data_IF_171182916908
#
_entry.id   IF_171182916908
#
_cell.length_a   1.000
_cell.length_b   1.000
_cell.length_c   1.000
_cell.angle_alpha   90.00
_cell.angle_beta   90.00
_cell.angle_gamma   90.00
#
_symmetry.space_group_name_H-M   'P 1'
#
loop_
_entity.id
_entity.type
_entity.pdbx_description
1 polymer ?
#
# COMPACT_ATOMS: atom_id res chain seq x y z
N UNK A 1 7.90 -13.24 -12.37
CA UNK A 1 7.94 -12.27 -13.41
C UNK A 1 7.93 -11.16 -12.06
N UNK A 2 8.77 -10.22 -12.24
CA UNK A 2 8.49 -9.44 -11.38
C UNK A 2 7.79 -8.09 -11.81
N UNK A 3 6.77 -8.13 -12.61
CA UNK A 3 5.62 -7.28 -12.94
C UNK A 3 4.43 -6.92 -11.65
N UNK A 4 4.50 -8.27 -10.57
CA UNK A 4 3.72 -8.24 -10.00
C UNK A 4 4.29 -7.01 -8.45
N UNK A 5 5.52 -6.71 -8.55
CA UNK A 5 6.38 -5.51 -7.82
C UNK A 5 5.75 -4.37 -7.94
N UNK A 6 5.07 -3.86 -8.82
CA UNK A 6 4.49 -2.68 -9.72
C UNK A 6 5.91 -2.09 -10.46
N UNK A 7 6.29 -2.80 -11.67
CA UNK A 7 7.05 -1.76 -11.69
C UNK A 7 7.05 -2.54 -13.45
N UNK A 8 6.86 -0.92 -14.20
CA UNK A 8 6.49 -0.84 -15.35
C UNK A 8 7.55 -0.80 -16.61
N UNK A 9 8.53 -1.44 -16.39
CA UNK A 9 9.62 -2.11 -16.98
C UNK A 9 9.39 -3.85 -17.01
N UNK A 10 8.91 -4.52 -15.99
CA UNK A 10 8.79 -5.67 -16.07
C UNK A 10 7.41 -6.23 -16.43
N UNK A 11 6.21 -5.22 -16.53
CA UNK A 11 5.00 -5.02 -17.13
C UNK A 11 4.82 -5.19 -18.66
N UNK A 12 5.93 -4.95 -19.10
CA UNK A 12 5.60 -3.96 -20.44
C UNK A 12 6.68 -5.22 -21.13
N UNK A 13 7.33 -6.32 -20.16
CA UNK A 13 7.85 -7.75 -20.98
C UNK A 13 7.36 -8.71 -20.47
N UNK A 14 5.93 -8.76 -19.69
CA UNK A 14 5.43 -9.20 -19.20
C UNK A 14 4.12 -9.67 -20.83
N UNK A 15 3.98 -11.26 -19.87
CA UNK A 15 2.37 -11.42 -20.99
C UNK A 15 1.46 -10.62 -20.90
N UNK A 16 1.06 -9.98 -19.67
CA UNK A 16 0.37 -9.46 -19.17
C UNK A 16 -0.25 -7.71 -20.07
N UNK A 17 -1.09 -7.30 -20.30
CA UNK A 17 -1.63 -6.50 -20.75
C UNK A 17 -2.63 -4.96 -20.20
N UNK A 18 -2.65 -3.79 -20.49
CA UNK A 18 -3.78 -2.93 -19.83
C UNK A 18 -5.10 -3.65 -19.85
N UNK A 19 -5.48 -4.38 -20.53
CA UNK A 19 -7.04 -5.20 -20.96
C UNK A 19 -6.91 -6.37 -20.20
N UNK A 20 -5.96 -6.78 -19.84
CA UNK A 20 -5.94 -8.21 -18.48
C UNK A 20 -5.94 -7.78 -17.59
N UNK A 21 -5.51 -6.78 -16.73
CA UNK A 21 -5.82 -5.73 -15.76
C UNK A 21 -7.11 -5.31 -15.45
N UNK A 22 -7.60 -4.53 -16.35
CA UNK A 22 -9.14 -4.29 -16.69
C UNK A 22 -10.06 -5.09 -16.46
N UNK A 23 -9.58 -5.96 -17.12
CA UNK A 23 -10.47 -7.55 -17.24
C UNK A 23 -10.76 -7.94 -14.87
N UNK A 24 -9.36 -7.65 -14.70
CA UNK A 24 -9.09 -8.53 -13.63
C UNK A 24 -10.10 -7.99 -12.56
N UNK A 25 -9.60 -6.27 -12.92
CA UNK A 25 -10.12 -5.12 -11.86
C UNK A 25 -12.35 -4.98 -11.72
N UNK A 26 -12.85 -6.08 -12.98
CA UNK A 26 -13.80 -6.27 -12.98
C UNK A 26 -14.50 -6.92 -11.99
N UNK A 27 -13.41 -8.07 -11.76
CA UNK A 27 -14.10 -9.08 -10.96
C UNK A 27 -13.73 -8.35 -9.63
N UNK A 28 -12.64 -7.69 -8.96
CA UNK A 28 -12.50 -7.19 -7.65
C UNK A 28 -13.51 -6.04 -7.77
N UNK A 29 -14.05 -5.12 -8.44
CA UNK A 29 -15.04 -4.24 -8.20
C UNK A 29 -16.63 -4.89 -8.02
N UNK A 30 -16.82 -6.20 -8.47
CA UNK A 30 -18.09 -6.91 -8.18
C UNK A 30 -17.78 -7.28 -6.60
N UNK A 31 -16.84 -8.08 -6.29
CA UNK A 31 -16.66 -8.62 -5.12
C UNK A 31 -16.69 -7.19 -4.29
N UNK A 32 -16.54 -5.66 -4.16
CA UNK A 32 -16.37 -5.04 -3.81
C UNK A 32 -17.81 -4.21 -3.86
N UNK A 33 -19.13 -4.53 -4.37
CA UNK A 33 -20.25 -3.82 -4.67
C UNK A 33 -20.94 -3.36 -3.39
N UNK A 34 -20.93 -4.23 -2.19
CA UNK A 34 -21.31 -4.15 -1.13
C UNK A 34 -20.67 -3.43 0.01
N UNK A 35 -19.45 -2.56 -0.40
CA UNK A 35 -19.01 -2.08 0.30
C UNK A 35 -18.24 -0.90 -0.24
N UNK A 36 -18.40 0.36 0.97
CA UNK A 36 -18.73 1.97 0.84
C UNK A 36 -17.54 2.49 1.24
N UNK A 37 -16.68 1.96 2.05
CA UNK A 37 -15.41 2.31 3.03
C UNK A 37 -14.60 1.50 3.07
N UNK A 38 -14.04 0.80 1.87
CA UNK A 38 -12.83 -0.16 1.69
C UNK A 38 -11.52 0.57 2.28
N UNK A 39 -10.66 -0.41 3.16
CA UNK A 39 -9.28 0.21 3.36
C UNK A 39 -8.45 -1.24 3.48
N UNK A 40 -7.22 -0.79 2.07
CA UNK A 40 -6.36 -2.07 1.88
C UNK A 40 -5.56 -2.52 2.98
N UNK A 41 -5.81 -3.97 3.72
CA UNK A 41 -4.62 -4.32 4.78
C UNK A 41 -3.89 -5.47 3.73
N UNK A 42 -2.86 -5.15 3.23
CA UNK A 42 -1.61 -5.92 2.74
C UNK A 42 -1.12 -6.85 3.48
N UNK A 43 -1.53 -8.47 3.42
CA UNK A 43 -1.13 -9.36 4.35
C UNK A 43 0.54 -9.85 3.73
N UNK A 44 1.71 -10.09 4.77
CA UNK A 44 2.67 -9.95 5.41
C UNK A 44 3.62 -11.04 6.50
N UNK A 45 2.48 -10.81 6.77
CA UNK A 45 2.56 -11.08 8.27
C UNK A 45 0.90 -11.25 8.92
N UNK A 46 0.29 -12.88 9.33
CA UNK A 46 -1.07 -12.87 9.55
C UNK A 46 -1.33 -12.36 10.84
N UNK A 47 -0.09 -12.34 11.97
CA UNK A 47 -0.78 -11.91 13.07
C UNK A 47 -0.82 -9.94 13.21
N UNK A 48 0.31 -9.28 12.13
CA UNK A 48 0.27 -7.80 11.95
C UNK A 48 -1.02 -7.48 11.17
N UNK A 49 -1.44 -8.57 10.05
CA UNK A 49 -2.74 -8.01 9.09
C UNK A 49 -4.03 -8.77 10.20
N UNK A 50 -3.75 -9.42 11.00
CA UNK A 50 -5.36 -9.94 11.81
C UNK A 50 -5.27 -8.24 12.64
N UNK A 51 -4.34 -7.80 13.87
CA UNK A 51 -4.15 -6.71 13.98
C UNK A 51 -5.07 -5.25 12.92
N UNK A 52 -4.52 -5.37 12.14
CA UNK A 52 -4.78 -4.41 11.28
C UNK A 52 -5.98 -4.56 10.66
N UNK A 53 -6.47 -5.58 10.27
CA UNK A 53 -8.23 -5.83 10.02
C UNK A 53 -9.03 -5.61 11.03
N UNK A 54 -8.59 -5.31 12.42
CA UNK A 54 -9.49 -5.16 13.88
C UNK A 54 -9.27 -3.35 13.91
N UNK A 55 -8.22 -3.00 13.47
CA UNK A 55 -8.54 -1.81 13.68
C UNK A 55 -9.17 -1.12 12.96
N UNK A 56 -9.23 -1.58 11.47
CA UNK A 56 -10.04 -1.00 10.60
C UNK A 56 -11.76 -0.78 10.69
N UNK A 57 -11.96 -2.10 11.07
CA UNK A 57 -13.32 -2.28 11.42
C UNK A 57 -13.70 -1.16 12.82
N UNK A 58 -12.88 -0.96 13.93
CA UNK A 58 -12.83 -0.59 14.79
C UNK A 58 -13.25 1.33 14.58
N UNK A 59 -12.33 1.30 13.61
CA UNK A 59 -13.11 3.15 12.86
C UNK A 59 -14.25 2.91 12.03
N UNK A 60 -14.67 1.53 11.90
CA UNK A 60 -15.95 1.75 10.97
C UNK A 60 -16.09 1.90 9.77
N UNK A 61 -14.50 1.16 8.90
CA UNK A 61 -14.45 0.71 7.49
C UNK A 61 -14.04 -0.41 7.34
N UNK A 62 -14.76 -0.93 6.19
CA UNK A 62 -14.39 -2.44 6.08
C UNK A 62 -13.00 -3.30 5.36
N UNK A 63 -12.05 -3.85 6.12
CA UNK A 63 -10.69 -4.47 5.98
C UNK A 63 -10.99 -4.99 4.82
N UNK A 64 -10.23 -4.35 3.41
CA UNK A 64 -10.21 -5.37 2.07
C UNK A 64 -8.53 -5.49 2.27
N UNK A 65 -8.64 -7.13 2.24
CA UNK A 65 -6.98 -7.66 2.58
C UNK A 65 -7.00 -8.69 1.21
N UNK A 66 -5.53 -7.82 0.66
CA UNK A 66 -5.27 -7.94 -0.09
C UNK A 66 -3.64 -8.80 0.46
N UNK A 67 -3.42 -9.84 -0.18
CA UNK A 67 -1.85 -10.43 0.14
C UNK A 67 -0.24 -10.46 -1.24
N UNK A 68 0.60 -10.83 -0.15
CA UNK A 68 1.62 -11.41 -0.63
C UNK A 68 1.40 -12.70 -1.35
N UNK A 69 1.34 -13.56 -2.83
CA UNK A 69 1.60 -14.94 -2.43
C UNK A 69 2.13 -16.08 -1.80
N UNK A 70 3.59 -15.38 -1.71
CA UNK A 70 4.50 -16.12 -1.03
C UNK A 70 4.40 -16.50 0.10
N UNK A 71 3.36 -15.06 1.16
CA UNK A 71 2.76 -15.38 2.23
C UNK A 71 1.67 -16.18 2.52
N UNK A 72 0.63 -15.73 1.54
CA UNK A 72 -0.97 -16.58 0.92
C UNK A 72 -1.86 -15.65 2.11
N UNK A 73 -3.32 -16.16 1.78
CA UNK A 73 -4.09 -15.43 2.51
C UNK A 73 -4.18 -15.56 3.86
N UNK A 74 -4.52 -14.40 4.53
CA UNK A 74 -4.43 -14.52 6.49
C UNK A 74 -5.86 -14.89 6.89
N UNK A 75 -5.96 -15.49 7.86
CA UNK A 75 -7.30 -15.58 8.54
C UNK A 75 -7.78 -14.22 8.91
N UNK A 76 -9.60 -14.26 8.13
CA UNK A 76 -10.01 -13.09 8.42
C UNK A 76 -10.92 -13.06 9.43
N UNK A 77 -11.02 -11.44 9.94
CA UNK A 77 -11.87 -10.90 10.90
C UNK A 77 -13.05 -11.10 10.39
N UNK A 78 -14.29 -10.85 11.55
CA UNK A 78 -15.63 -10.89 10.77
C UNK A 78 -15.84 -9.36 10.26
N UNK A 79 -16.89 -9.15 8.73
CA UNK A 79 -16.77 -8.46 8.62
C UNK A 79 -15.47 -8.18 7.49
N UNK A 80 -14.44 -8.90 7.17
CA UNK A 80 -13.30 -8.45 6.11
C UNK A 80 -14.04 -9.03 5.41
N UNK A 81 -13.44 -8.40 4.18
CA UNK A 81 -13.47 -9.35 2.83
C UNK A 81 -11.93 -9.16 1.60
N UNK A 82 -11.50 -10.63 1.81
CA UNK A 82 -10.28 -11.04 1.20
C UNK A 82 -10.53 -10.43 -0.60
N UNK A 83 -9.42 -10.43 -1.13
CA UNK A 83 -9.52 -10.53 -2.46
C UNK A 83 -7.78 -10.92 -2.83
N UNK A 84 -7.75 -11.66 -3.90
CA UNK A 84 -6.90 -12.67 -4.34
C UNK A 84 -6.58 -11.60 -5.71
N UNK A 85 -5.80 -10.56 -5.29
CA UNK A 85 -5.51 -9.76 -6.82
C UNK A 85 -4.75 -10.48 -7.74
N UNK A 86 -3.72 -11.28 -7.51
CA UNK A 86 -2.78 -12.13 -7.99
C UNK A 86 -3.89 -13.44 -8.71
N UNK A 87 -4.58 -14.09 -8.39
CA UNK A 87 -5.22 -14.84 -9.07
C UNK A 87 -5.46 -14.87 -10.25
N UNK A 88 -5.28 -13.89 -11.21
CA UNK A 88 -5.45 -13.72 -12.98
C UNK A 88 -4.04 -13.91 -13.73
N UNK A 89 -3.24 -13.47 -12.34
CA UNK A 89 -1.96 -13.27 -12.94
C UNK A 89 -0.74 -14.34 -12.83
N UNK A 90 -0.88 -15.57 -11.90
CA UNK A 90 -0.18 -16.00 -11.03
C UNK A 90 1.20 -15.49 -11.07
N UNK A 91 1.94 -14.05 -10.47
CA UNK A 91 3.02 -13.67 -10.54
C UNK A 91 3.56 -14.68 -8.76
N UNK A 92 4.58 -14.25 -8.82
CA UNK A 92 5.32 -15.48 -7.90
C UNK A 92 5.54 -14.32 -6.59
N UNK A 93 5.56 -13.34 -6.51
CA UNK A 93 5.54 -12.10 -5.68
C UNK A 93 4.41 -11.01 -6.05
N UNK A 94 3.57 -10.23 -5.19
CA UNK A 94 2.58 -9.21 -5.78
C UNK A 94 2.71 -7.81 -4.66
N UNK A 95 2.81 -6.68 -4.87
CA UNK A 95 3.06 -5.49 -3.65
C UNK A 95 1.50 -4.94 -3.77
N UNK A 96 1.58 -4.29 -2.77
CA UNK A 96 0.10 -3.46 -2.80
C UNK A 96 0.03 -2.35 -3.55
N UNK A 97 1.38 -1.80 -4.08
CA UNK A 97 1.09 -0.69 -5.47
C UNK A 97 0.51 -1.23 -6.52
N UNK A 98 0.59 -2.69 -6.94
CA UNK A 98 -0.08 -3.65 -7.77
C UNK A 98 -1.43 -3.04 -7.86
N UNK A 99 -2.23 -3.11 -6.57
CA UNK A 99 -3.69 -3.01 -6.75
C UNK A 99 -4.23 -1.30 -6.56
N UNK A 100 -2.92 -0.25 -5.73
CA UNK A 100 -2.99 0.72 -5.96
C UNK A 100 -3.21 1.50 -7.61
N UNK A 101 -2.56 1.14 -8.45
CA UNK A 101 -2.49 1.69 -9.57
C UNK A 101 -3.78 1.97 -10.05
N UNK A 102 -4.41 0.58 -10.07
CA UNK A 102 -5.30 0.67 -10.85
C UNK A 102 -6.73 0.60 -9.77
N UNK A 103 -6.52 1.79 -8.62
CA UNK A 103 -7.73 1.89 -7.56
C UNK A 103 -9.16 2.25 -8.74
N UNK A 104 -8.96 3.14 -9.49
CA UNK A 104 -10.06 3.87 -10.24
C UNK A 104 -10.91 2.81 -10.94
N UNK A 105 -10.92 1.84 -11.02
CA UNK A 105 -10.99 1.13 -11.58
C UNK A 105 -12.17 -0.12 -11.18
N UNK A 106 -11.71 0.15 -10.06
CA UNK A 106 -12.42 -0.93 -9.09
C UNK A 106 -13.17 -0.46 -7.53
N UNK A 107 -12.70 0.52 -7.43
CA UNK A 107 -13.10 1.48 -6.04
C UNK A 107 -13.86 2.66 -6.17
N UNK A 108 -14.37 3.19 -5.87
CA UNK A 108 -14.77 4.65 -5.75
C UNK A 108 -13.97 5.02 -4.66
N UNK A 109 -13.40 4.78 -3.76
CA UNK A 109 -12.23 5.24 -2.53
C UNK A 109 -11.51 4.25 -2.45
N UNK A 110 -10.77 3.78 -2.37
CA UNK A 110 -9.63 2.70 -1.18
C UNK A 110 -8.51 3.62 -0.30
N UNK A 111 -8.86 3.81 0.96
CA UNK A 111 -8.05 4.06 1.70
C UNK A 111 -6.67 3.35 2.15
N UNK A 112 -5.52 3.08 2.51
CA UNK A 112 -4.40 1.71 2.44
C UNK A 112 -3.47 2.05 3.63
N UNK A 113 -2.52 0.87 4.18
CA UNK A 113 -1.71 1.29 5.22
C UNK A 113 -0.22 0.23 4.35
N UNK A 114 0.84 0.70 5.26
CA UNK A 114 1.99 0.00 5.02
C UNK A 114 1.73 -1.29 6.15
N UNK A 115 1.88 -2.83 5.44
CA UNK A 115 2.23 -4.04 6.00
C UNK A 115 2.71 -3.65 7.71
N UNK A 116 3.58 -3.11 7.95
CA UNK A 116 4.46 -2.58 9.19
C UNK A 116 3.81 -1.54 9.63
N UNK A 117 3.00 -0.56 9.51
CA UNK A 117 2.31 0.47 10.49
C UNK A 117 1.26 -0.21 11.42
N UNK A 118 1.40 0.61 12.65
CA UNK A 118 0.61 0.37 13.85
C UNK A 118 0.08 1.94 13.66
N UNK A 119 -0.96 2.10 14.14
CA UNK A 119 -1.52 3.57 14.36
C UNK A 119 -2.00 3.51 15.86
N UNK A 120 -2.16 4.84 16.79
CA UNK A 120 -3.36 4.61 17.32
C UNK A 120 -4.36 4.91 17.45
N UNK A 121 -5.46 4.33 17.86
CA UNK A 121 -7.01 3.58 17.38
C UNK A 121 -7.49 5.72 17.18
N UNK A 122 -7.25 6.79 17.96
CA UNK A 122 -7.98 7.51 18.28
C UNK A 122 -7.29 8.76 16.86
N UNK A 123 -5.67 8.70 16.30
CA UNK A 123 -5.22 9.09 14.82
C UNK A 123 -5.88 7.97 13.98
N UNK A 124 -6.41 6.86 13.98
CA UNK A 124 -6.20 6.05 12.82
C UNK A 124 -8.27 6.73 12.57
N UNK A 125 -9.06 6.62 14.07
CA UNK A 125 -10.35 7.27 13.60
C UNK A 125 -10.21 9.12 12.64
N UNK A 126 -9.55 9.66 13.26
CA UNK A 126 -9.28 10.88 12.65
C UNK A 126 -9.08 10.88 11.18
N UNK A 127 -8.01 9.73 10.61
CA UNK A 127 -7.60 9.80 8.98
C UNK A 127 -8.94 8.78 8.64
N UNK A 128 -9.60 8.35 9.19
CA UNK A 128 -10.79 7.64 8.99
C UNK A 128 -11.84 8.83 8.57
N UNK A 129 -12.03 10.00 9.13
CA UNK A 129 -13.17 11.02 8.37
C UNK A 129 -12.30 12.08 7.43
N UNK A 130 -10.64 12.39 7.59
CA UNK A 130 -10.29 12.70 6.67
C UNK A 130 -10.33 12.14 5.01
N UNK A 131 -10.19 10.83 5.01
CA UNK A 131 -10.34 10.17 3.96
C UNK A 131 -11.78 9.56 3.58
N UNK A 132 -13.12 9.69 4.63
CA UNK A 132 -14.41 10.05 4.24
C UNK A 132 -14.44 11.17 3.44
N UNK A 133 -14.12 12.33 4.04
CA UNK A 133 -14.32 13.61 3.42
C UNK A 133 -13.51 13.87 1.91
N UNK A 134 -12.37 12.57 1.82
CA UNK A 134 -11.66 13.03 0.21
C UNK A 134 -12.83 13.39 -1.23
N UNK A 135 -11.95 14.18 -1.54
CA UNK A 135 -12.75 14.48 -2.87
C UNK A 135 -12.06 13.76 -3.93
N UNK A 136 -13.17 13.65 -5.13
CA UNK A 136 -13.07 12.24 -6.10
C UNK A 136 -11.72 12.92 -7.01
N UNK A 137 -11.34 13.84 -7.08
CA UNK A 137 -9.97 14.23 -7.93
C UNK A 137 -8.82 14.03 -6.79
N UNK A 138 -9.13 13.88 -5.49
CA UNK A 138 -7.52 13.86 -4.68
C UNK A 138 -7.70 12.83 -4.01
N UNK A 139 -6.27 12.33 -3.76
CA UNK A 139 -4.98 11.39 -3.31
C UNK A 139 -4.15 12.26 -2.50
N UNK A 140 -4.35 11.15 -0.92
CA UNK A 140 -3.67 11.53 -0.01
C UNK A 140 -2.84 10.23 0.07
N UNK A 141 -1.58 10.75 0.76
CA UNK A 141 -0.53 9.94 0.53
C UNK A 141 0.52 10.85 1.64
N UNK A 142 1.20 9.71 2.45
CA UNK A 142 2.70 10.05 3.49
C UNK A 142 3.64 11.06 2.86
N UNK A 143 4.32 12.18 3.39
CA UNK A 143 5.49 12.73 2.93
C UNK A 143 6.51 12.11 3.72
N UNK A 144 7.82 11.50 3.01
CA UNK A 144 8.94 11.00 3.91
C UNK A 144 9.37 12.11 4.55
N UNK A 145 10.02 11.86 5.68
CA UNK A 145 10.94 13.01 6.80
C UNK A 145 12.57 13.22 5.89
N UNK A 146 12.49 13.32 4.82
CA UNK A 146 13.92 13.52 3.99
C UNK A 146 14.68 14.92 5.09
N UNK A 147 15.71 14.44 5.85
CA UNK A 147 16.74 15.47 6.27
C UNK A 147 17.01 16.61 5.68
N UNK A 148 17.31 18.14 6.29
CA UNK A 148 17.27 19.06 5.49
C UNK A 148 18.35 19.29 4.65
N UNK A 149 19.52 18.40 4.16
CA UNK A 149 20.77 18.34 3.62
C UNK A 149 20.19 17.96 2.35
N UNK A 150 19.24 17.21 2.39
CA UNK A 150 18.81 15.56 1.11
C UNK A 150 17.04 16.11 0.59
N UNK A 151 17.00 17.46 1.05
CA UNK A 151 16.03 18.80 0.93
C UNK A 151 16.46 19.60 -0.47
N UNK A 152 18.09 20.01 -0.13
CA UNK A 152 18.51 20.84 -1.23
C UNK A 152 19.24 20.10 -2.31
N UNK A 153 19.73 18.47 -1.67
CA UNK A 153 20.54 17.71 -2.94
C UNK A 153 19.95 17.06 -3.83
N UNK A 154 18.69 17.80 -3.91
CA UNK A 154 17.78 17.59 -5.33
C UNK A 154 17.04 16.16 -5.73
N UNK A 155 15.91 16.65 -6.63
CA UNK A 155 14.50 15.36 -6.95
C UNK A 155 14.64 13.91 -6.77
N UNK A 156 15.84 13.36 -6.27
CA UNK A 156 16.61 11.82 -6.91
C UNK A 156 15.90 11.41 -5.64
N UNK A 157 15.24 11.71 -4.88
CA UNK A 157 14.72 10.64 -4.01
C UNK A 157 13.23 10.75 -3.38
N UNK A 158 12.63 12.29 -3.97
CA UNK A 158 11.12 12.42 -3.85
C UNK A 158 10.21 11.88 -4.09
N UNK A 159 9.71 11.44 -3.18
CA UNK A 159 8.07 10.61 -3.60
C UNK A 159 7.33 10.71 -2.79
N UNK A 160 6.06 10.06 -3.06
CA UNK A 160 4.95 10.06 -2.07
C UNK A 160 5.36 8.62 -1.71
N UNK A 161 5.10 8.29 -0.34
CA UNK A 161 5.17 7.07 0.37
C UNK A 161 3.80 6.27 0.78
N UNK A 162 3.89 5.35 0.08
CA UNK A 162 2.31 4.52 1.00
C UNK A 162 2.24 3.66 1.94
N UNK A 163 3.42 4.83 3.04
CA UNK A 163 3.30 4.36 4.42
C UNK A 163 1.35 3.77 5.22
N UNK A 164 0.35 5.61 4.77
CA UNK A 164 -1.02 5.71 4.89
C UNK A 164 -1.45 6.31 3.71
N UNK A 165 -2.78 6.13 2.99
CA UNK A 165 -2.79 7.37 2.87
C UNK A 165 -4.62 6.55 2.05
N UNK A 166 -5.29 7.46 1.17
CA UNK A 166 -6.16 7.07 0.20
C UNK A 166 -6.48 7.74 -0.87
N UNK A 167 -6.62 7.04 -1.98
CA UNK A 167 -7.22 7.38 -3.39
C UNK A 167 -8.33 7.43 -3.62
N UNK A 168 -8.91 8.81 -4.50
CA UNK A 168 -10.60 8.81 -4.83
C UNK A 168 -10.47 8.43 -5.85
N UNK A 169 -11.49 7.33 -6.66
CA UNK A 169 -11.48 7.17 -8.19
C UNK A 169 -10.92 8.36 -9.22
N UNK A 170 -11.40 9.41 -8.94
CA UNK A 170 -11.39 10.32 -9.67
C UNK A 170 -9.18 10.58 -10.00
N UNK A 171 -9.17 11.49 -8.59
CA UNK A 171 -7.78 11.33 -8.25
C UNK A 171 -6.77 10.20 -9.04
N UNK A 172 -7.03 8.62 -8.76
CA UNK A 172 -6.47 7.76 -9.41
C UNK A 172 -6.44 7.40 -10.58
N UNK A 173 -7.74 7.75 -11.23
CA UNK A 173 -7.50 7.95 -12.56
C UNK A 173 -6.86 8.64 -13.74
N UNK A 174 -7.10 10.16 -12.93
CA UNK A 174 -5.89 11.22 -13.13
C UNK A 174 -5.11 10.98 -13.14
N UNK A 175 -4.53 10.15 -12.27
CA UNK A 175 -2.85 10.12 -11.89
C UNK A 175 -2.42 9.00 -13.19
N UNK A 176 -2.98 8.02 -12.95
CA UNK A 176 -3.08 6.64 -14.54
C UNK A 176 -3.05 7.47 -15.37
N UNK A 177 -3.44 8.44 -15.90
CA UNK A 177 -4.28 8.84 -17.92
C UNK A 177 -3.34 9.72 -18.25
N UNK A 178 -2.15 10.79 -16.85
CA UNK A 178 -1.48 11.53 -17.25
C UNK A 178 -0.40 10.92 -17.05
N UNK A 179 -0.03 9.66 -17.38
CA UNK A 179 0.89 8.60 -17.09
C UNK A 179 1.83 8.58 -16.03
N UNK A 180 1.48 8.87 -14.98
CA UNK A 180 1.64 8.74 -13.77
C UNK A 180 1.35 7.42 -12.64
N UNK A 181 1.30 7.20 -11.77
CA UNK A 181 1.15 6.39 -10.65
C UNK A 181 2.09 6.15 -10.07
N UNK A 182 1.60 4.95 -8.58
CA UNK A 182 2.45 4.20 -7.64
C UNK A 182 3.34 3.51 -8.39
N UNK A 183 3.63 2.70 -9.61
CA UNK A 183 4.59 2.01 -10.01
C UNK A 183 5.80 2.76 -10.46
N UNK A 184 7.09 1.90 -9.96
CA UNK A 184 8.39 2.27 -9.94
C UNK A 184 8.70 2.33 -12.07
N UNK A 185 9.50 2.97 -12.23
CA UNK A 185 9.80 3.20 -13.74
C UNK A 185 9.01 4.38 -14.35
N UNK A 186 7.97 5.05 -13.66
CA UNK A 186 6.77 5.54 -14.01
C UNK A 186 7.33 5.94 -15.70
N UNK A 187 8.44 6.47 -15.51
CA UNK A 187 8.90 7.26 -17.10
C UNK A 187 8.08 6.24 -18.19
N UNK A 188 8.01 4.93 -18.03
CA UNK A 188 7.95 3.74 -18.78
C UNK A 188 5.97 3.98 -19.00
N UNK A 189 5.26 4.73 -18.20
CA UNK A 189 4.20 4.21 -17.95
C UNK A 189 2.98 4.34 -19.37
N UNK A 190 1.88 3.16 -20.10
CA UNK A 190 1.57 3.24 -21.13
C UNK A 190 0.89 4.60 -21.44
N UNK A 191 0.54 5.40 -20.49
CA UNK A 191 0.08 6.96 -21.14
C UNK A 191 1.53 8.07 -20.83
N UNK A 192 2.28 7.90 -20.77
CA UNK A 192 3.49 8.74 -20.31
C UNK A 192 3.30 9.38 -22.44
N UNK A 193 3.65 10.71 -22.28
CA UNK A 193 3.04 11.57 -23.55
C UNK A 193 4.37 11.73 -24.49
N UNK A 194 4.98 10.88 -25.30
CA UNK A 194 5.80 10.81 -26.24
C UNK A 194 7.49 11.08 -25.67
N UNK A 195 8.44 11.05 -26.36
CA UNK A 195 9.55 11.04 -26.37
C UNK A 195 10.04 12.02 -25.32
N UNK A 196 10.06 13.36 -25.45
CA UNK A 196 10.41 14.43 -24.80
C UNK A 196 10.02 14.23 -23.79
N UNK A 197 8.42 14.00 -23.44
CA UNK A 197 7.94 13.72 -21.99
C UNK A 197 9.23 12.78 -21.09
N UNK A 198 9.15 11.32 -21.57
CA UNK A 198 9.46 10.16 -21.49
C UNK A 198 11.27 10.72 -21.23
N UNK A 199 12.08 11.52 -21.79
CA UNK A 199 13.38 12.11 -21.45
C UNK A 199 13.21 12.96 -19.88
N UNK A 200 12.31 13.67 -19.71
CA UNK A 200 12.40 14.25 -18.55
C UNK A 200 12.15 13.50 -17.53
N UNK A 201 10.76 12.72 -17.51
CA UNK A 201 10.40 11.81 -16.62
C UNK A 201 11.55 10.52 -15.71
N UNK A 202 12.51 10.17 -16.78
CA UNK A 202 13.63 9.30 -17.08
C UNK A 202 15.06 10.17 -15.78
N UNK A 203 14.70 11.58 -15.65
CA UNK A 203 15.73 11.87 -14.54
C UNK A 203 15.19 11.90 -13.43
N UNK A 204 13.66 11.70 -13.34
CA UNK A 204 13.09 11.60 -11.78
C UNK A 204 13.61 10.33 -11.09
N UNK A 205 13.57 10.06 -9.57
CA UNK A 205 13.30 8.52 -8.91
C UNK A 205 12.53 8.12 -9.82
N UNK A 206 13.46 6.60 -9.81
CA UNK A 206 12.68 5.12 -10.27
C UNK A 206 11.95 4.84 -9.61
N UNK A 207 11.48 4.78 -8.39
CA UNK A 207 10.89 3.86 -7.17
C UNK A 207 9.19 4.33 -7.13
N UNK A 208 8.60 3.83 -6.19
CA UNK A 208 7.47 3.43 -5.86
C UNK A 208 6.86 4.81 -6.11
N UNK A 209 5.64 5.62 -5.91
CA UNK A 209 5.47 6.68 -5.51
C UNK A 209 5.71 8.13 -6.17
N UNK A 210 6.99 7.73 -7.00
CA UNK A 210 7.58 9.08 -7.52
C UNK A 210 6.59 9.72 -8.67
N UNK A 211 5.50 8.45 -9.25
CA UNK A 211 4.42 9.13 -10.65
C UNK A 211 3.81 9.97 -9.65
N UNK A 212 2.88 9.51 -8.78
CA UNK A 212 2.21 10.08 -7.78
C UNK A 212 2.30 12.00 -7.73
N UNK A 213 4.39 12.04 -6.86
CA UNK A 213 4.75 13.28 -6.70
C UNK A 213 4.74 13.90 -8.00
N UNK A 214 5.13 13.46 -9.61
CA UNK A 214 5.33 13.95 -10.33
C UNK A 214 3.80 15.04 -11.24
N UNK A 215 2.39 14.07 -10.66
CA UNK A 215 1.56 14.20 -11.08
C UNK A 215 0.83 15.70 -10.53
N UNK A 216 1.03 15.31 -9.31
CA UNK A 216 0.82 17.17 -8.70
C UNK A 216 1.77 17.90 -9.29
N UNK A 217 3.03 18.07 -9.12
CA UNK A 217 3.68 18.82 -9.58
C UNK A 217 4.01 19.87 -10.96
N UNK A 218 3.61 18.44 -11.92
CA UNK A 218 3.71 18.77 -13.23
C UNK A 218 2.12 18.26 -13.69
N UNK A 219 1.21 18.28 -13.46
CA UNK A 219 0.13 17.50 -14.01
C UNK A 219 -1.18 18.01 -13.57
N UNK A 220 -0.85 18.75 -12.47
CA UNK A 220 -2.09 19.93 -11.86
C UNK A 220 -3.00 19.03 -10.89
N UNK A 221 -2.09 17.74 -10.47
CA UNK A 221 -2.74 16.92 -9.59
C UNK A 221 -3.03 17.61 -8.50
N UNK A 222 -4.09 17.05 -7.56
CA UNK A 222 -4.52 16.97 -6.48
C UNK A 222 -3.87 16.17 -5.21
N UNK A 223 -2.85 16.35 -4.95
CA UNK A 223 -2.46 15.44 -3.77
C UNK A 223 -1.85 16.45 -2.73
N UNK A 224 -3.06 15.73 -1.95
CA UNK A 224 -2.39 15.96 -0.12
C UNK A 224 -1.37 15.10 0.51
N UNK A 225 -0.64 15.84 1.56
CA UNK A 225 0.77 14.96 2.31
C UNK A 225 0.35 15.12 3.44
N UNK A 226 0.37 13.79 4.53
CA UNK A 226 0.36 13.44 6.11
C UNK A 226 1.89 13.34 5.99
N UNK A 227 1.97 14.10 7.11
CA UNK A 227 3.82 14.31 7.42
C UNK A 227 4.05 13.13 7.83
N UNK A 228 5.11 12.34 7.58
CA UNK A 228 5.44 11.30 8.20
C UNK A 228 5.66 11.26 9.64
N UNK A 229 6.09 11.97 10.38
CA UNK A 229 6.06 12.88 11.77
C UNK A 229 4.67 12.30 12.45
N UNK A 230 3.74 11.96 11.83
CA UNK A 230 2.71 11.56 12.44
C UNK A 230 2.13 10.03 12.37
N UNK A 231 3.04 9.37 11.78
CA UNK A 231 3.10 8.16 11.63
C UNK A 231 4.17 7.43 12.06
N UNK A 232 5.25 7.91 12.33
CA UNK A 232 6.81 7.23 12.32
C UNK A 232 6.77 6.77 14.05
N UNK A 233 5.84 7.23 14.89
CA UNK A 233 5.94 5.89 16.05
C UNK A 233 5.40 4.56 15.81
N UNK A 234 4.74 4.32 15.05
CA UNK A 234 4.42 3.39 14.61
C UNK A 234 4.73 2.70 13.17
N UNK A 235 5.79 2.97 12.52
CA UNK A 235 6.19 2.60 11.55
C UNK A 235 7.62 1.52 11.63
N UNK A 236 7.30 -0.09 11.81
CA UNK A 236 8.08 -0.62 12.59
C UNK A 236 8.98 -1.37 11.53
N UNK A 237 9.98 -0.51 10.83
CA UNK A 237 11.14 -0.60 9.86
C UNK A 237 12.40 -0.67 9.92
N UNK A 238 13.03 -1.26 8.75
CA UNK A 238 14.63 -1.39 8.95
C UNK A 238 14.89 -0.26 9.09
N UNK A 239 14.25 1.19 8.26
CA UNK A 239 15.01 2.21 8.04
C UNK A 239 15.44 3.04 9.17
N UNK A 240 14.94 2.89 10.26
CA UNK A 240 14.74 3.11 11.92
C UNK A 240 15.77 2.39 12.79
N UNK A 241 15.82 1.02 11.76
CA UNK A 241 16.63 0.13 13.41
C UNK A 241 18.12 0.02 12.46
N UNK A 242 18.52 0.89 11.61
CA UNK A 242 19.51 0.35 10.86
C UNK A 242 20.96 -0.54 11.98
N UNK A 243 20.94 -0.11 12.85
CA UNK A 243 21.81 -0.67 14.10
C UNK A 243 21.50 -2.05 14.34
N UNK A 244 20.09 -2.49 14.82
CA UNK A 244 19.94 -3.28 15.30
C UNK A 244 18.92 -4.13 14.96
N UNK A 245 18.16 -3.92 13.28
CA UNK A 245 17.56 -4.79 12.42
C UNK A 245 18.50 -5.47 12.10
N UNK A 246 17.67 -7.16 12.38
CA UNK A 246 18.32 -8.27 11.76
C UNK A 246 17.62 -8.45 10.67
N UNK A 247 18.52 -8.21 9.50
CA UNK A 247 18.12 -9.00 8.12
C UNK A 247 18.01 -10.34 7.77
N UNK A 248 16.50 -10.83 7.82
CA UNK A 248 16.40 -12.37 7.06
C UNK A 248 16.65 -12.67 5.59
N UNK A 249 17.17 -13.06 5.36
CA UNK A 249 17.53 -13.11 4.05
C UNK A 249 18.49 -12.47 3.30
N UNK A 250 17.28 -11.87 1.95
CA UNK A 250 18.24 -11.60 0.78
C UNK A 250 17.22 -9.50 0.62
N UNK A 251 18.49 -9.15 0.09
CA UNK A 251 17.71 -7.55 0.25
C UNK A 251 17.25 -6.94 -0.69
N UNK A 252 16.54 -8.03 -1.74
CA UNK A 252 15.48 -7.47 -3.16
C UNK A 252 14.54 -7.35 -3.10
N UNK A 253 13.60 -7.97 -3.84
CA UNK A 253 12.83 -8.27 -4.26
C UNK A 253 11.91 -9.14 -3.69
N UNK A 254 13.22 -10.32 -3.47
CA UNK A 254 12.98 -11.68 -2.32
C UNK A 254 12.66 -11.82 -1.20
N UNK A 255 13.03 -10.24 -0.28
CA UNK A 255 12.94 -10.59 0.72
C UNK A 255 11.22 -10.66 1.55
N UNK A 256 11.72 -11.15 2.91
CA UNK A 256 10.86 -12.06 3.74
C UNK A 256 10.49 -11.10 4.75
N UNK A 257 9.56 -10.11 4.24
CA UNK A 257 9.31 -9.11 5.21
C UNK A 257 8.46 -10.12 6.59
N UNK A 258 7.71 -10.89 6.67
CA UNK A 258 7.31 -11.54 7.45
C UNK A 258 8.77 -12.29 8.72
N UNK A 259 9.32 -12.56 8.45
CA UNK A 259 10.71 -13.26 8.89
C UNK A 259 10.81 -12.25 9.77
N UNK A 260 11.24 -10.90 9.11
CA UNK A 260 12.05 -9.56 9.48
C UNK A 260 11.39 -9.03 11.03
N UNK A 261 9.58 -8.48 10.40
CA UNK A 261 9.03 -8.73 11.36
C UNK A 261 9.39 -9.19 12.65
N UNK A 262 8.88 -10.73 12.56
CA UNK A 262 8.82 -11.66 13.54
C UNK A 262 10.28 -11.57 14.53
N UNK A 263 11.81 -11.20 13.78
CA UNK A 263 12.57 -11.46 14.33
C UNK A 263 13.21 -10.24 15.10
N UNK A 264 12.55 -9.12 14.91
CA UNK A 264 12.83 -7.23 14.99
C UNK A 264 11.86 -6.80 15.90
N UNK A 265 10.20 -7.53 16.13
CA UNK A 265 9.44 -6.57 16.80
C UNK A 265 8.76 -8.26 17.23
N UNK A 266 8.35 -7.73 18.57
CA UNK A 266 7.08 -8.48 19.42
C UNK A 266 5.74 -7.39 19.40
N UNK A 267 5.15 -7.87 18.45
CA UNK A 267 3.72 -7.75 18.14
C UNK A 267 2.63 -7.19 19.33
N UNK A 268 3.16 -7.83 20.48
CA UNK A 268 2.38 -7.63 21.78
C UNK A 268 2.91 -6.31 22.33
N UNK A 269 4.15 -5.95 22.34
CA UNK A 269 4.76 -5.19 22.64
C UNK A 269 4.97 -4.06 21.87
N UNK A 270 4.83 -3.74 20.58
CA UNK A 270 4.46 -3.06 19.60
C UNK A 270 3.10 -2.74 19.77
N UNK A 271 1.96 -3.21 19.79
CA UNK A 271 0.78 -2.89 20.40
C UNK A 271 0.26 -2.57 21.46
N UNK A 272 1.03 -2.77 22.70
CA UNK A 272 1.28 -2.11 23.77
C UNK A 272 1.45 -0.69 23.79
N UNK A 273 2.86 -0.77 23.26
CA UNK A 273 3.78 0.99 23.13
C UNK A 273 2.76 1.92 22.25
N UNK A 274 1.53 1.19 21.69
CA UNK A 274 0.77 2.03 21.00
C UNK A 274 -0.47 2.12 21.15
N UNK A 275 -1.41 1.78 22.16
CA UNK A 275 -1.98 2.01 22.90
C UNK A 275 -2.90 0.45 22.49
N UNK A 276 -2.95 -0.34 21.50
CA UNK A 276 -3.33 -0.77 20.91
C UNK A 276 -3.26 -2.66 21.20
N UNK A 277 -3.36 -2.47 23.06
CA UNK A 277 -3.58 -3.64 23.61
C UNK A 277 -4.94 -4.34 23.75
N UNK A 278 -5.83 -3.78 23.50
CA UNK A 278 -7.46 -4.39 23.80
C UNK A 278 -7.70 -5.24 21.75
N UNK A 279 -7.25 -4.13 20.93
CA UNK A 279 -7.32 -4.57 19.61
C UNK A 279 -6.56 -6.51 19.84
N UNK A 280 -5.24 -6.31 20.07
CA UNK A 280 -3.89 -7.48 20.12
C UNK A 280 -4.80 -8.02 20.52
N UNK A 281 -5.45 -8.39 22.05
CA UNK A 281 -5.69 -9.37 22.51
C UNK A 281 -7.15 -10.04 21.82
N UNK A 282 -7.82 -9.24 20.81
CA UNK A 282 -8.96 -9.43 20.25
C UNK A 282 -8.62 -10.62 18.75
N UNK A 283 -7.64 -9.63 18.10
CA UNK A 283 -7.27 -10.40 17.02
C UNK A 283 -6.77 -11.32 17.34
N UNK A 284 -5.92 -11.55 18.74
CA UNK A 284 -5.38 -12.93 18.95
C UNK A 284 -6.42 -14.58 19.46
N UNK A 285 -7.45 -13.80 20.42
CA UNK A 285 -8.73 -14.37 20.41
C UNK A 285 -9.03 -14.97 19.26
N UNK A 286 -9.41 -14.26 18.32
CA UNK A 286 -9.81 -14.83 16.75
C UNK A 286 -9.08 -15.86 16.23
N UNK A 287 -7.66 -15.24 16.18
CA UNK A 287 -6.62 -16.17 15.45
C UNK A 287 -7.08 -17.48 16.29
N UNK A 288 -7.02 -18.26 17.40
CA UNK A 288 -7.39 -18.71 18.28
C UNK A 288 -8.57 -19.85 18.16
N UNK A 289 -9.40 -18.76 17.99
CA UNK A 289 -10.82 -19.82 17.67
C UNK A 289 -11.18 -20.57 16.53
N UNK A 290 -9.81 -19.98 15.08
CA UNK A 290 -10.27 -20.99 13.51
C UNK A 290 -9.10 -21.26 13.91
N UNK A 291 -8.41 -22.48 14.13
CA UNK A 291 -7.47 -23.23 14.15
C UNK A 291 -7.25 -23.93 12.74
N UNK A 292 -8.71 -23.96 11.82
CA UNK A 292 -8.53 -25.11 10.64
C UNK A 292 -8.50 -24.56 9.23
N UNK A 293 -7.87 -23.20 9.33
CA UNK A 293 -7.21 -22.91 7.62
C UNK A 293 -5.56 -23.09 7.66
N UNK A 294 -4.87 -24.29 8.45
CA UNK A 294 -3.56 -24.23 8.15
C UNK A 294 -3.34 -25.11 7.29
N UNK A 295 -4.30 -25.99 6.34
CA UNK A 295 -3.91 -27.04 5.79
C UNK A 295 -3.23 -26.73 4.46
#
# INVERSE_FOLDING_TARGET
MAAGIGNWERFCQSPFTLHDVCAAASYWKRDLQDIERPWLCWNVDDEWCLVQQQMVLEVGWTPLVGFDPRVGMPPLVPGARAIDFNAPFGFSTMYPHFPLEFAFAFAERLAFWHSDLLVPLERMKAYARRFEAISDEEIIATEPALPWRNRIIGPRIRRAWELLGCVSKGGSLSNFEKGCGWWMCFYLHPNCQGHDERRKRMREYWDHGTGVLYWRDHCDGNLSMIPEAELDPGHFTRIRRRDTYKVTGHDDWRRDLSSELSANFSLAKACEAMGLKKIYEQAMTHRRSRPEMLT
#
